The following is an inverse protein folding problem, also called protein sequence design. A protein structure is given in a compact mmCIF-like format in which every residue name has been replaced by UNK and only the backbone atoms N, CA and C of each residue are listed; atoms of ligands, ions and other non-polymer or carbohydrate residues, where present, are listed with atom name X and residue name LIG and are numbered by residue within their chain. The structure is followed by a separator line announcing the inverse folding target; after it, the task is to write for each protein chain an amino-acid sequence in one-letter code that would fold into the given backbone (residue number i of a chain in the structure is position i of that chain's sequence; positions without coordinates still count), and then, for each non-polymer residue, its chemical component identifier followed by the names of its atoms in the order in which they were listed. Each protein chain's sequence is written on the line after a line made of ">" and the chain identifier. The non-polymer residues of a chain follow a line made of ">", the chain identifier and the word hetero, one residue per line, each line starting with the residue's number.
data_IF_523700030181
#
_entry.id   IF_523700030181
#
_cell.length_a   1.000
_cell.length_b   1.000
_cell.length_c   1.000
_cell.angle_alpha   90.00
_cell.angle_beta   90.00
_cell.angle_gamma   90.00
#
_symmetry.space_group_name_H-M   'P 1'
#
loop_
_entity.id
_entity.type
_entity.pdbx_description
1 polymer ?
#
# COMPACT_ATOMS: atom_id res chain seq x y z
N UNK A 1 -10.15 25.67 9.73
CA UNK A 1 -9.76 25.86 8.37
C UNK A 1 -9.33 24.53 7.19
N UNK A 2 -9.60 23.88 6.20
CA UNK A 2 -9.75 22.37 5.61
C UNK A 2 -8.18 22.07 5.16
N UNK A 3 -7.47 21.12 5.32
CA UNK A 3 -6.00 20.59 4.95
C UNK A 3 -6.30 20.08 4.07
N UNK A 4 -5.36 20.13 2.99
CA UNK A 4 -5.15 19.45 1.36
C UNK A 4 -3.71 19.17 1.65
N UNK A 5 -3.50 17.69 0.93
CA UNK A 5 -2.23 17.37 0.39
C UNK A 5 -1.39 18.71 -0.40
N UNK A 6 -0.11 18.66 0.28
CA UNK A 6 0.44 20.13 -0.85
C UNK A 6 1.80 19.56 -1.08
N UNK A 7 2.34 20.71 -1.70
CA UNK A 7 3.99 20.90 -1.78
C UNK A 7 4.71 20.43 -1.02
N UNK A 8 5.81 19.58 -0.98
CA UNK A 8 6.95 18.82 0.14
C UNK A 8 7.85 18.06 -0.84
N UNK A 9 8.78 17.71 0.23
CA UNK A 9 9.89 16.78 -0.09
C UNK A 9 10.12 16.46 0.76
N UNK A 10 10.02 15.18 1.46
CA UNK A 10 9.48 14.26 2.42
C UNK A 10 10.50 13.06 2.40
N UNK A 11 11.34 12.31 3.21
CA UNK A 11 12.35 11.28 3.03
C UNK A 11 11.40 10.23 3.74
N UNK A 12 11.38 8.92 3.25
CA UNK A 12 10.10 8.28 4.33
C UNK A 12 10.78 6.99 4.81
N UNK A 13 10.56 6.48 5.68
CA UNK A 13 10.72 5.10 5.80
C UNK A 13 9.57 4.07 5.64
N UNK A 14 9.94 3.20 4.85
CA UNK A 14 8.21 2.07 4.87
C UNK A 14 8.52 0.82 5.04
N UNK A 15 8.00 0.91 6.62
CA UNK A 15 8.30 -0.69 6.99
C UNK A 15 7.56 -1.89 6.82
N UNK A 16 7.64 -2.95 6.32
CA UNK A 16 6.12 -4.04 6.00
C UNK A 16 6.89 -5.18 6.46
N UNK A 17 5.79 -5.94 6.94
CA UNK A 17 6.04 -7.34 7.48
C UNK A 17 5.06 -7.79 7.42
N UNK A 18 4.99 -9.33 6.51
CA UNK A 18 3.56 -9.97 6.22
C UNK A 18 4.03 -11.49 6.89
N UNK A 19 3.12 -12.02 7.52
CA UNK A 19 2.94 -13.65 8.24
C UNK A 19 1.96 -14.14 6.87
N UNK A 20 1.90 -15.13 6.51
CA UNK A 20 1.33 -15.86 5.81
C UNK A 20 1.41 -17.33 6.08
N UNK A 21 0.26 -17.97 6.36
CA UNK A 21 -0.25 -19.34 6.99
C UNK A 21 -0.92 -20.05 5.40
N UNK A 22 -0.27 -21.05 4.99
CA UNK A 22 -1.42 -22.10 4.08
C UNK A 22 -1.42 -23.05 4.32
N UNK A 23 -2.06 -23.86 4.00
CA UNK A 23 -2.27 -25.63 4.10
C UNK A 23 -2.21 -25.88 2.98
N UNK A 24 -1.41 -26.56 2.48
CA UNK A 24 -1.10 -27.55 1.12
C UNK A 24 -1.14 -29.37 1.52
N UNK A 25 -2.77 -29.30 1.23
CA UNK A 25 -2.80 -31.38 1.14
C UNK A 25 -2.89 -31.52 2.65
N UNK A 26 -3.32 -31.03 3.21
CA UNK A 26 -2.99 -30.92 4.69
C UNK A 26 -1.72 -30.75 5.81
N UNK A 27 -0.75 -30.01 4.70
CA UNK A 27 0.43 -29.79 5.53
C UNK A 27 0.50 -28.18 5.96
N UNK A 28 0.71 -28.09 6.78
CA UNK A 28 0.75 -26.51 7.02
C UNK A 28 2.09 -25.96 6.86
N UNK A 29 2.17 -24.43 6.07
CA UNK A 29 3.21 -23.95 5.42
C UNK A 29 3.21 -22.47 6.12
N UNK A 30 4.38 -21.98 6.79
CA UNK A 30 4.05 -20.71 7.17
C UNK A 30 5.58 -19.88 6.35
N UNK A 31 4.95 -18.44 5.84
CA UNK A 31 6.50 -17.89 5.52
C UNK A 31 6.32 -16.68 5.73
N UNK A 32 7.51 -15.51 6.15
CA UNK A 32 7.30 -13.96 6.20
C UNK A 32 8.23 -13.57 5.72
N UNK A 33 7.67 -12.31 5.14
CA UNK A 33 8.27 -11.31 4.23
C UNK A 33 8.35 -9.89 5.19
N UNK A 34 9.66 -9.90 4.94
CA UNK A 34 10.16 -8.37 5.97
C UNK A 34 10.61 -7.76 5.03
N UNK A 35 10.28 -6.32 5.05
CA UNK A 35 11.34 -5.35 4.64
C UNK A 35 11.22 -3.90 4.72
N UNK A 36 12.12 -3.12 4.84
CA UNK A 36 12.11 -1.54 5.02
C UNK A 36 12.65 -1.10 3.48
N UNK A 37 11.59 -0.01 3.26
CA UNK A 37 11.96 0.35 1.98
C UNK A 37 12.00 2.19 2.39
N UNK A 38 13.11 2.73 1.86
CA UNK A 38 13.77 4.44 2.14
C UNK A 38 12.91 4.78 0.70
N UNK A 39 12.55 5.44 0.71
CA UNK A 39 12.34 6.80 -0.26
C UNK A 39 11.83 7.84 -0.03
N UNK A 40 11.90 8.97 -1.37
CA UNK A 40 12.14 10.83 -1.37
C UNK A 40 10.53 10.83 -1.94
N UNK A 41 10.09 11.23 -1.92
CA UNK A 41 8.31 11.41 -2.05
C UNK A 41 8.58 12.99 -2.30
N UNK A 42 8.26 14.11 -3.70
CA UNK A 42 8.41 15.13 -4.20
C UNK A 42 7.06 15.72 -4.43
N UNK A 43 6.13 16.44 -3.80
CA UNK A 43 4.52 16.83 -3.62
C UNK A 43 4.80 18.49 -4.80
N UNK A 44 5.11 18.75 -6.26
CA UNK A 44 5.57 19.76 -6.62
C UNK A 44 4.09 20.80 -7.03
N UNK A 45 4.01 22.31 -6.14
CA UNK A 45 2.93 22.82 -6.61
C UNK A 45 3.41 24.31 -7.53
N UNK A 46 2.45 25.09 -8.23
CA UNK A 46 0.70 24.62 -7.88
C UNK A 46 0.57 23.35 -8.39
N UNK A 47 -0.88 22.94 -8.05
CA UNK A 47 -1.72 21.78 -8.23
C UNK A 47 -1.55 22.46 -9.84
N UNK A 48 -1.87 21.87 -10.59
CA UNK A 48 -3.01 21.59 -12.29
C UNK A 48 -4.13 21.52 -11.92
N UNK A 49 -4.79 21.25 -13.48
CA UNK A 49 -7.00 20.70 -12.73
C UNK A 49 -6.61 19.21 -12.89
N UNK A 50 -5.57 18.60 -12.76
CA UNK A 50 -5.42 17.09 -13.13
C UNK A 50 -4.90 16.74 -11.12
N UNK A 51 -4.13 17.88 -10.68
CA UNK A 51 -3.80 17.80 -9.26
C UNK A 51 -2.31 18.32 -9.01
N UNK A 52 -1.27 17.92 -8.26
CA UNK A 52 -0.46 18.10 -7.87
C UNK A 52 0.89 17.05 -8.40
N UNK A 53 1.60 17.26 -9.67
CA UNK A 53 2.43 16.82 -10.08
C UNK A 53 3.67 16.30 -8.82
N UNK A 54 3.59 14.88 -9.11
CA UNK A 54 4.05 13.86 -7.96
C UNK A 54 5.46 13.35 -8.37
N UNK A 55 6.44 12.78 -7.42
CA UNK A 55 7.58 12.05 -8.22
C UNK A 55 7.86 11.15 -6.55
N UNK A 56 7.90 9.78 -6.57
CA UNK A 56 8.71 8.88 -5.96
C UNK A 56 9.94 8.66 -6.45
N UNK A 57 10.92 8.32 -5.94
CA UNK A 57 11.97 8.06 -5.85
C UNK A 57 12.75 7.16 -4.64
N UNK A 58 13.10 5.87 -5.40
CA UNK A 58 13.26 4.85 -4.14
C UNK A 58 14.99 5.17 -3.99
N UNK A 59 15.20 5.38 -2.74
CA UNK A 59 16.39 5.39 -2.09
C UNK A 59 16.92 4.21 -1.85
N UNK A 60 16.13 2.94 -1.65
CA UNK A 60 16.73 1.79 -0.96
C UNK A 60 15.67 0.75 -0.35
N UNK A 61 16.46 -0.53 -0.47
CA UNK A 61 15.19 -1.61 0.03
C UNK A 61 15.89 -2.47 0.88
N UNK A 62 15.73 -2.87 2.27
CA UNK A 62 16.61 -3.53 3.18
C UNK A 62 15.54 -4.92 3.49
N UNK A 63 15.77 -6.21 3.39
CA UNK A 63 15.33 -7.06 3.89
C UNK A 63 14.93 -7.42 5.08
N UNK A 64 14.37 -7.51 6.09
CA UNK A 64 14.17 -7.66 7.55
C UNK A 64 15.07 -9.43 7.67
N UNK A 65 15.64 -9.58 8.50
CA UNK A 65 16.60 -10.63 8.88
C UNK A 65 15.42 -12.13 8.92
N UNK A 66 15.77 -13.01 8.31
CA UNK A 66 15.55 -14.22 8.41
C UNK A 66 13.91 -14.58 7.23
N UNK A 67 13.99 -12.99 6.51
CA UNK A 67 13.16 -13.11 5.23
C UNK A 67 13.92 -13.86 4.13
N UNK A 68 13.46 -15.30 3.31
CA UNK A 68 13.72 -15.41 2.31
C UNK A 68 13.13 -14.87 1.25
N UNK A 69 13.82 -13.93 -0.08
CA UNK A 69 13.53 -13.27 -0.80
C UNK A 69 13.94 -14.78 -1.95
N UNK A 70 12.74 -14.68 -2.95
CA UNK A 70 13.11 -15.66 -4.27
C UNK A 70 14.44 -15.24 -4.89
N UNK A 71 15.91 -15.89 -5.28
CA UNK A 71 16.57 -15.80 -5.90
C UNK A 71 16.86 -14.94 -6.95
N UNK A 72 15.30 -14.83 -7.17
CA UNK A 72 15.26 -14.07 -8.45
C UNK A 72 15.13 -12.78 -8.16
N UNK A 73 15.00 -12.13 -6.94
CA UNK A 73 14.27 -10.96 -6.70
C UNK A 73 15.87 -9.91 -6.36
N UNK A 74 15.91 -8.97 -7.27
CA UNK A 74 16.95 -8.25 -7.21
C UNK A 74 17.01 -6.84 -6.76
N UNK A 75 16.51 -6.55 -4.98
CA UNK A 75 16.20 -5.70 -4.43
C UNK A 75 17.38 -3.87 -5.03
N UNK A 76 18.32 -4.41 -4.91
CA UNK A 76 19.40 -3.81 -5.47
C UNK A 76 18.63 -2.36 -6.72
N UNK A 77 18.26 -3.61 -7.64
CA UNK A 77 18.01 -2.70 -8.97
C UNK A 77 16.85 -1.43 -8.88
N UNK A 78 16.01 -1.72 -7.40
CA UNK A 78 15.20 -0.73 -7.25
C UNK A 78 15.80 0.86 -6.84
N UNK A 79 17.18 0.71 -6.73
CA UNK A 79 17.90 1.99 -5.96
C UNK A 79 18.10 3.26 -7.68
N UNK A 80 17.15 4.19 -6.77
CA UNK A 80 16.96 5.31 -8.12
C UNK A 80 16.02 5.05 -8.91
N UNK A 81 15.28 3.96 -8.75
CA UNK A 81 13.50 3.69 -9.51
C UNK A 81 12.46 4.65 -9.13
N UNK A 82 12.25 5.65 -10.45
CA UNK A 82 11.30 6.57 -10.33
C UNK A 82 10.17 6.38 -10.23
N UNK A 83 8.90 6.88 -9.67
CA UNK A 83 7.68 7.02 -10.10
C UNK A 83 7.14 8.02 -10.22
N UNK A 84 6.62 8.70 -11.37
CA UNK A 84 6.09 10.24 -11.94
C UNK A 84 4.83 9.66 -11.97
N UNK A 85 3.81 10.65 -11.42
CA UNK A 85 2.42 10.70 -11.74
C UNK A 85 1.69 12.13 -11.16
N UNK A 86 0.14 12.10 -10.62
CA UNK A 86 -0.10 13.02 -10.47
C UNK A 86 -1.00 12.64 -9.07
N UNK A 87 -0.60 13.64 -7.80
CA UNK A 87 -1.20 13.08 -6.48
C UNK A 87 -2.79 14.21 -6.71
N UNK A 88 -4.09 13.65 -6.67
CA UNK A 88 -5.23 14.16 -6.41
C UNK A 88 -5.74 15.05 -5.40
N UNK A 89 -6.42 15.83 -5.54
CA UNK A 89 -6.20 16.12 -4.01
C UNK A 89 -7.37 15.41 -2.59
N UNK A 90 -8.11 14.02 -3.48
CA UNK A 90 -8.53 13.22 -2.54
C UNK A 90 -7.75 12.26 -1.95
N UNK A 91 -6.28 12.54 -2.48
CA UNK A 91 -5.19 11.63 -2.02
C UNK A 91 -4.66 10.35 -3.03
N UNK A 92 -5.55 10.36 -3.97
CA UNK A 92 -4.87 9.10 -5.02
C UNK A 92 -4.01 9.22 -6.07
N UNK A 93 -2.81 8.93 -5.99
CA UNK A 93 -1.55 8.88 -7.22
C UNK A 93 -1.60 8.03 -8.00
N UNK A 94 -2.35 8.98 -9.06
CA UNK A 94 -2.80 8.52 -10.65
C UNK A 94 -1.63 8.66 -11.44
N UNK A 95 -1.79 7.84 -12.64
CA UNK A 95 -0.96 8.10 -13.73
C UNK A 95 0.41 7.87 -13.58
N UNK A 96 0.73 6.64 -12.49
CA UNK A 96 1.95 6.30 -11.79
C UNK A 96 3.02 5.82 -13.03
N UNK A 97 4.03 6.64 -13.65
CA UNK A 97 4.59 5.63 -15.01
C UNK A 97 6.01 5.54 -13.93
N UNK A 98 6.94 3.99 -14.05
CA UNK A 98 7.86 3.86 -13.60
C UNK A 98 8.92 4.11 -14.11
N UNK A 99 10.46 4.48 -14.01
CA UNK A 99 11.73 5.08 -15.45
C UNK A 99 12.12 4.15 -15.81
N UNK A 100 11.58 2.55 -14.89
CA UNK A 100 11.81 1.43 -15.75
C UNK A 100 10.82 0.26 -15.46
N UNK A 101 9.96 -0.27 -16.38
CA UNK A 101 8.43 -1.11 -16.26
C UNK A 101 9.26 -2.36 -15.96
N UNK A 102 10.15 -2.43 -16.07
CA UNK A 102 10.57 -4.39 -16.30
C UNK A 102 10.94 -4.46 -14.59
N UNK A 103 11.92 -3.81 -13.84
CA UNK A 103 12.19 -3.43 -12.48
C UNK A 103 11.12 -3.24 -11.53
N UNK A 104 10.25 -2.19 -12.01
CA UNK A 104 8.73 -2.39 -11.19
C UNK A 104 7.88 -3.02 -11.35
N UNK A 105 8.12 -4.04 -12.19
CA UNK A 105 7.10 -5.15 -12.44
C UNK A 105 7.44 -6.37 -11.48
N UNK A 106 9.08 -6.48 -11.80
CA UNK A 106 9.44 -7.99 -11.28
C UNK A 106 9.75 -7.74 -9.37
N UNK A 107 9.57 -6.23 -9.44
CA UNK A 107 9.47 -5.95 -7.52
C UNK A 107 8.37 -5.40 -7.02
N UNK A 108 7.08 -5.64 -7.87
CA UNK A 108 5.56 -5.01 -8.09
C UNK A 108 5.30 -5.58 -6.67
N UNK A 109 5.46 -6.44 -6.18
CA UNK A 109 5.06 -7.16 -4.44
C UNK A 109 5.45 -6.32 -3.51
N UNK A 110 6.97 -5.36 -3.76
CA UNK A 110 7.65 -4.46 -2.62
C UNK A 110 6.93 -2.76 -2.70
N UNK A 111 6.81 -2.97 -3.85
CA UNK A 111 6.77 -1.29 -4.36
C UNK A 111 5.33 -0.83 -4.80
N UNK A 112 4.44 -2.03 -4.69
CA UNK A 112 3.17 -1.87 -5.19
C UNK A 112 2.51 -0.82 -3.91
N UNK A 113 3.45 -0.34 -3.10
CA UNK A 113 2.66 0.51 -1.83
C UNK A 113 2.44 2.10 -2.74
N UNK A 114 3.14 2.40 -3.45
CA UNK A 114 3.19 4.06 -3.65
C UNK A 114 1.87 4.42 -3.97
N UNK A 115 0.84 3.31 -5.04
CA UNK A 115 -0.67 4.08 -5.44
C UNK A 115 -1.15 4.35 -4.22
N UNK A 116 -1.37 3.55 -2.98
CA UNK A 116 -2.00 4.01 -2.01
C UNK A 116 -0.96 4.16 -0.42
N UNK A 117 -0.44 5.16 -0.98
CA UNK A 117 0.75 6.02 0.30
C UNK A 117 0.20 7.03 0.86
N UNK A 118 -0.31 7.95 0.37
CA UNK A 118 -1.18 8.87 0.73
C UNK A 118 -2.52 8.82 1.65
N UNK A 119 -3.39 9.46 2.36
CA UNK A 119 -4.09 8.92 2.96
C UNK A 119 -5.55 9.98 1.67
N UNK A 120 -6.45 8.96 2.52
CA UNK A 120 -7.73 9.97 1.38
C UNK A 120 -8.10 10.79 2.22
N UNK A 121 -9.04 11.74 1.23
CA UNK A 121 -9.37 12.69 2.03
C UNK A 121 -11.06 13.05 1.46
N UNK A 122 -11.96 13.52 2.07
CA UNK A 122 -13.36 14.18 1.69
C UNK A 122 -12.99 15.23 1.31
N UNK A 123 -14.20 15.27 -0.09
CA UNK A 123 -13.29 16.51 -1.15
C UNK A 123 -13.50 17.76 -0.75
N UNK A 124 -13.64 17.90 0.35
CA UNK A 124 -13.83 19.56 0.72
C UNK A 124 -12.93 19.77 1.65
N UNK A 125 -11.39 18.82 1.70
CA UNK A 125 -10.55 18.78 2.57
C UNK A 125 -10.48 18.19 3.84
N UNK A 126 -9.32 17.70 4.57
CA UNK A 126 -9.24 17.03 5.89
C UNK A 126 -9.69 18.30 6.86
N UNK A 127 -10.81 18.12 7.93
CA UNK A 127 -10.66 19.05 8.70
C UNK A 127 -11.01 18.02 10.46
N UNK A 128 -10.51 18.43 11.42
CA UNK A 128 -10.91 18.05 12.93
C UNK A 128 -11.98 17.81 13.09
N UNK A 129 -12.47 16.42 13.43
CA UNK A 129 -13.66 15.75 13.68
C UNK A 129 -14.72 15.34 12.71
N UNK A 130 -13.50 15.29 11.46
CA UNK A 130 -14.56 14.99 9.98
C UNK A 130 -14.67 13.53 10.22
N UNK A 131 -15.28 12.78 9.49
CA UNK A 131 -16.07 10.78 9.56
C UNK A 131 -15.95 11.48 8.48
N UNK A 132 -15.82 10.02 7.50
CA UNK A 132 -16.52 9.71 5.84
C UNK A 132 -15.89 8.14 5.83
N UNK A 133 -16.75 7.76 4.72
CA UNK A 133 -16.19 6.67 4.11
C UNK A 133 -16.13 6.88 2.62
N UNK A 134 -15.17 5.78 2.48
CA UNK A 134 -14.81 5.89 0.86
C UNK A 134 -14.77 4.36 0.37
N UNK A 135 -15.08 3.97 -1.09
CA UNK A 135 -14.33 2.97 -1.64
C UNK A 135 -13.67 2.96 -2.76
N UNK A 136 -12.21 2.11 -2.01
CA UNK A 136 -11.34 1.96 -3.76
C UNK A 136 -11.65 0.38 -3.66
N UNK A 137 -12.02 0.36 -5.50
CA UNK A 137 -11.69 -0.93 -5.87
C UNK A 137 -10.67 -0.97 -7.30
N UNK A 138 -9.82 -1.64 -6.80
CA UNK A 138 -8.54 -1.53 -7.98
C UNK A 138 -8.01 -3.00 -8.45
N UNK A 139 -8.14 -2.94 -9.55
CA UNK A 139 -7.64 -4.45 -10.49
C UNK A 139 -6.07 -4.39 -10.72
N UNK A 140 -5.17 -5.19 -10.41
CA UNK A 140 -3.91 -5.24 -10.89
C UNK A 140 -3.38 -7.09 -11.16
N UNK A 141 -2.43 -7.11 -11.66
CA UNK A 141 -1.84 -8.89 -12.00
C UNK A 141 -1.00 -8.89 -10.99
N UNK A 142 -1.03 -9.67 -10.19
CA UNK A 142 0.10 -9.97 -9.32
C UNK A 142 0.32 -11.35 -9.12
N UNK A 143 1.55 -11.92 -9.03
CA UNK A 143 2.01 -13.59 -9.47
C UNK A 143 1.28 -14.18 -10.02
N UNK A 144 0.44 -14.95 -9.76
CA UNK A 144 -0.26 -15.98 -10.82
C UNK A 144 -0.98 -15.47 -11.09
N UNK A 145 -1.38 -14.41 -10.49
CA UNK A 145 -2.79 -14.24 -10.72
C UNK A 145 -2.92 -12.98 -11.84
N UNK A 146 -3.35 -12.97 -13.07
CA UNK A 146 -3.31 -11.97 -14.16
C UNK A 146 -4.46 -11.04 -13.61
N UNK A 147 -5.31 -11.25 -12.91
CA UNK A 147 -6.63 -10.51 -12.75
C UNK A 147 -6.66 -10.45 -11.07
N UNK A 148 -6.21 -9.87 -10.12
CA UNK A 148 -6.39 -9.72 -9.03
C UNK A 148 -7.60 -8.05 -8.66
N UNK A 149 -8.51 -8.25 -8.13
CA UNK A 149 -9.57 -7.15 -7.89
C UNK A 149 -9.75 -7.62 -6.31
N UNK A 150 -9.43 -5.87 -5.54
CA UNK A 150 -9.23 -5.84 -4.13
C UNK A 150 -10.29 -4.45 -4.33
N UNK A 151 -11.34 -4.92 -3.14
CA UNK A 151 -12.18 -3.69 -2.56
C UNK A 151 -12.52 -3.53 -1.72
N UNK A 152 -11.74 -1.73 -0.55
CA UNK A 152 -12.22 -2.00 0.34
C UNK A 152 -13.22 -0.65 0.68
N UNK A 153 -13.79 -0.64 1.96
CA UNK A 153 -14.85 0.14 1.98
C UNK A 153 -14.01 0.75 3.13
N UNK A 154 -13.39 2.38 3.42
CA UNK A 154 -12.84 2.55 4.47
C UNK A 154 -13.99 3.52 5.12
N UNK A 155 -13.90 3.75 6.71
CA UNK A 155 -15.08 4.24 7.48
C UNK A 155 -13.21 5.17 7.81
N UNK A 156 -13.09 6.44 8.00
CA UNK A 156 -12.19 7.60 8.45
C UNK A 156 -12.73 8.31 9.45
N UNK A 157 -12.05 8.85 9.93
CA UNK A 157 -12.56 9.69 11.51
C UNK A 157 -11.29 10.56 11.29
N UNK A 158 -11.35 11.97 11.38
CA UNK A 158 -10.27 12.58 11.55
C UNK A 158 -10.17 13.02 13.34
N UNK A 159 -9.27 12.25 14.21
CA UNK A 159 -9.85 12.28 15.66
C UNK A 159 -9.43 12.73 16.48
N UNK A 160 -7.99 13.13 16.26
CA UNK A 160 -7.25 14.43 17.07
C UNK A 160 -6.57 15.14 16.61
N UNK A 161 -6.16 16.13 17.16
CA UNK A 161 -4.61 17.45 16.65
C UNK A 161 -3.60 16.12 18.11
N UNK A 162 -2.98 16.11 17.14
CA UNK A 162 -1.35 15.83 18.04
C UNK A 162 0.19 16.15 17.77
N UNK A 163 0.78 16.31 18.62
CA UNK A 163 2.45 16.65 18.28
C UNK A 163 2.94 15.42 17.81
N UNK A 164 3.74 15.84 16.51
CA UNK A 164 4.39 14.53 16.23
C UNK A 164 5.87 14.93 15.73
N UNK A 165 7.16 15.04 16.43
CA UNK A 165 8.47 15.64 16.25
C UNK A 165 8.82 17.18 16.48
N UNK A 166 7.55 17.73 16.90
CA UNK A 166 7.23 19.28 16.99
C UNK A 166 6.16 19.41 15.84
N UNK A 167 5.51 19.10 15.14
CA UNK A 167 4.76 19.42 14.17
C UNK A 167 3.26 18.69 14.73
N UNK A 168 2.68 20.06 14.38
CA UNK A 168 0.92 20.16 14.72
C UNK A 168 0.68 18.93 13.37
N UNK A 169 -0.30 18.05 13.77
CA UNK A 169 -0.72 16.61 12.98
C UNK A 169 -2.23 16.26 13.07
N UNK A 170 -2.95 16.33 12.68
CA UNK A 170 -4.49 15.41 12.53
C UNK A 170 -3.45 14.31 12.16
N UNK A 171 -4.46 13.62 12.96
CA UNK A 171 -4.39 12.15 13.55
C UNK A 171 -5.86 11.50 12.81
N UNK A 172 -5.80 10.38 11.82
CA UNK A 172 -7.14 9.97 11.04
C UNK A 172 -6.94 8.37 11.33
N UNK A 173 -8.20 7.87 12.02
CA UNK A 173 -7.88 6.32 12.59
C UNK A 173 -9.13 5.89 11.13
N UNK A 174 -8.32 4.74 10.76
CA UNK A 174 -9.55 4.21 9.35
C UNK A 174 -9.76 2.74 9.96
N UNK A 175 -10.94 2.23 9.85
CA UNK A 175 -11.33 1.17 9.68
C UNK A 175 -12.00 0.72 8.62
N UNK A 176 -11.43 -0.46 7.75
CA UNK A 176 -11.57 -0.95 6.70
C UNK A 176 -12.37 -2.55 6.40
N UNK A 177 -13.35 -2.62 5.26
CA UNK A 177 -13.59 -4.17 5.26
C UNK A 177 -13.09 -4.07 4.28
N UNK A 178 -11.90 -5.60 3.35
CA UNK A 178 -11.63 -5.79 2.47
C UNK A 178 -12.26 -6.98 1.24
N UNK A 179 -12.84 -7.00 0.39
CA UNK A 179 -13.02 -7.93 -0.43
C UNK A 179 -12.48 -8.18 -1.56
N UNK A 180 -11.43 -9.75 -1.77
CA UNK A 180 -10.65 -9.79 -2.75
C UNK A 180 -11.35 -10.73 -3.54
N UNK A 181 -10.94 -10.91 -5.08
CA UNK A 181 -11.62 -11.56 -6.23
C UNK A 181 -10.48 -11.51 -7.38
N UNK A 182 -9.94 -12.79 -8.07
CA UNK A 182 -9.03 -13.14 -8.92
C UNK A 182 -9.03 -14.14 -9.50
N UNK A 183 -8.30 -14.42 -11.13
CA UNK A 183 -8.17 -15.24 -11.95
C UNK A 183 -6.91 -15.43 -12.07
N UNK A 184 -5.98 -16.70 -12.64
CA UNK A 184 -4.86 -16.10 -13.26
C UNK A 184 -4.69 -17.94 -13.97
N UNK A 185 -3.13 -18.10 -13.71
CA UNK A 185 -2.67 -19.21 -13.98
C UNK A 185 -1.44 -19.30 -13.43
N UNK A 186 -1.22 -20.99 -12.99
CA UNK A 186 0.31 -21.58 -12.58
C UNK A 186 0.23 -23.03 -13.42
N UNK A 187 1.53 -22.73 -14.27
CA UNK A 187 2.08 -23.75 -14.92
C UNK A 187 1.12 -24.06 -15.67
N UNK A 188 0.41 -23.26 -16.69
CA UNK A 188 -0.71 -23.08 -17.46
C UNK A 188 -2.15 -23.88 -17.27
N UNK A 189 -2.07 -24.22 -15.52
CA UNK A 189 -3.25 -24.65 -15.25
C UNK A 189 -4.22 -23.19 -14.37
N UNK A 190 -5.76 -23.38 -14.70
CA UNK A 190 -6.31 -21.85 -14.26
C UNK A 190 -6.31 -22.52 -12.60
N UNK A 191 -6.30 -20.96 -12.17
CA UNK A 191 -6.80 -20.96 -10.80
C UNK A 191 -7.41 -19.66 -10.41
N UNK A 192 -8.21 -19.33 -9.50
CA UNK A 192 -9.07 -18.70 -8.88
C UNK A 192 -8.67 -18.17 -7.70
N UNK A 193 -8.69 -16.76 -7.00
CA UNK A 193 -8.58 -16.19 -5.64
C UNK A 193 -10.24 -15.95 -5.20
N UNK A 194 -10.37 -16.40 -4.12
CA UNK A 194 -11.56 -15.87 -3.26
C UNK A 194 -11.22 -15.07 -1.54
N UNK A 195 -11.44 -14.07 -1.10
CA UNK A 195 -11.58 -13.70 -0.09
C UNK A 195 -11.96 -12.69 0.48
N UNK A 196 -11.16 -12.42 2.09
CA UNK A 196 -12.19 -10.95 2.57
C UNK A 196 -11.05 -10.80 4.05
N UNK A 197 -10.68 -9.17 4.28
CA UNK A 197 -10.52 -9.20 5.24
C UNK A 197 -11.04 -7.73 5.91
N UNK A 198 -9.68 -7.35 6.75
CA UNK A 198 -9.87 -6.21 7.84
C UNK A 198 -8.60 -5.36 7.27
N UNK A 199 -8.78 -4.13 7.54
CA UNK A 199 -7.66 -3.31 7.76
C UNK A 199 -8.08 -2.07 8.95
N UNK A 200 -6.73 -1.71 9.78
CA UNK A 200 -6.90 -0.79 10.75
C UNK A 200 -6.17 0.25 10.49
N UNK A 201 -5.80 1.42 10.55
CA UNK A 201 -4.82 2.26 9.78
C UNK A 201 -5.25 3.70 10.95
N UNK A 202 -3.76 4.16 11.23
CA UNK A 202 -3.40 5.13 11.95
C UNK A 202 -2.57 5.86 11.37
N UNK A 203 -3.02 7.35 10.64
CA UNK A 203 -1.94 7.91 10.07
C UNK A 203 -2.36 9.45 10.03
N UNK A 204 -1.28 9.96 9.87
CA UNK A 204 -1.17 11.28 10.59
C UNK A 204 -0.71 12.57 9.58
N UNK A 205 -1.72 13.41 9.07
CA UNK A 205 -1.48 14.99 8.53
C UNK A 205 -0.71 15.79 9.03
N UNK A 206 0.11 16.63 8.56
CA UNK A 206 0.63 18.00 9.75
C UNK A 206 -0.59 18.95 8.88
N UNK A 207 -1.12 20.19 10.05
CA UNK A 207 -1.95 20.97 9.57
C UNK A 207 -1.06 22.22 8.20
N UNK A 208 0.35 21.82 7.74
CA UNK A 208 -0.21 22.69 6.52
C UNK A 208 0.16 21.26 5.00
N UNK A 209 -0.25 20.37 5.29
CA UNK A 209 -0.58 19.45 4.36
C UNK A 209 0.43 18.52 3.94
N UNK A 210 1.48 18.28 5.09
CA UNK A 210 2.84 17.10 4.51
C UNK A 210 2.20 16.04 5.59
N UNK A 211 2.13 14.69 4.58
CA UNK A 211 2.40 13.52 4.90
C UNK A 211 2.95 13.46 5.83
N UNK A 212 2.90 12.64 7.54
CA UNK A 212 3.81 12.63 8.31
C UNK A 212 4.27 10.81 8.50
N UNK A 213 3.48 10.16 8.09
CA UNK A 213 3.19 8.48 8.23
C UNK A 213 1.89 8.07 8.63
N UNK A 214 2.63 6.90 9.48
CA UNK A 214 1.43 6.12 9.89
C UNK A 214 1.70 4.63 10.25
N UNK A 215 0.51 3.75 10.52
CA UNK A 215 0.65 2.64 10.89
C UNK A 215 -0.18 1.79 10.38
N UNK A 216 -0.55 0.78 9.76
CA UNK A 216 -1.35 -0.05 9.32
C UNK A 216 -1.40 -1.53 9.51
N UNK A 217 -2.30 -1.84 10.12
CA UNK A 217 -2.80 -4.06 10.65
C UNK A 217 -4.02 -4.69 9.46
N UNK A 218 -3.39 -5.43 8.56
CA UNK A 218 -4.02 -5.89 7.71
C UNK A 218 -4.49 -7.51 8.19
N UNK A 219 -5.45 -8.28 8.24
CA UNK A 219 -5.78 -9.26 8.70
C UNK A 219 -6.66 -10.21 7.23
N UNK A 220 -6.36 -10.86 6.78
CA UNK A 220 -7.22 -11.25 5.30
C UNK A 220 -7.30 -12.72 5.27
N UNK A 221 -8.14 -13.27 5.03
CA UNK A 221 -8.35 -14.89 4.38
C UNK A 221 -8.87 -15.55 3.11
N UNK A 222 -7.84 -15.80 2.34
CA UNK A 222 -8.60 -15.89 1.32
C UNK A 222 -8.44 -17.84 0.97
N UNK A 223 -9.00 -17.73 -0.19
CA UNK A 223 -9.13 -19.63 -0.77
C UNK A 223 -8.25 -19.15 -1.99
N UNK A 224 -7.35 -20.18 -2.51
CA UNK A 224 -6.87 -20.36 -3.81
C UNK A 224 -7.49 -21.66 -4.26
N UNK A 225 -7.96 -21.77 -5.15
CA UNK A 225 -8.78 -23.20 -5.85
C UNK A 225 -7.71 -23.21 -7.19
N UNK A 226 -7.41 -24.63 -7.25
CA UNK A 226 -6.68 -25.23 -8.89
C UNK A 226 -8.05 -25.91 -8.93
N UNK A 227 -9.48 -25.24 -9.67
CA UNK A 227 -10.07 -26.78 -10.57
C UNK A 227 -10.15 -27.89 -10.81
N UNK A 228 -8.92 -27.69 -11.87
CA UNK A 228 -8.39 -28.96 -12.33
C UNK A 228 -7.80 -30.06 -11.79
N UNK A 229 -7.63 -29.51 -10.62
CA UNK A 229 -6.45 -30.16 -9.49
C UNK A 229 -7.76 -30.62 -8.32
N UNK A 230 -9.27 -30.09 -8.18
CA UNK A 230 -9.63 -30.26 -7.23
C UNK A 230 -9.07 -29.96 -5.85
N UNK A 231 -8.41 -29.20 -5.73
CA UNK A 231 -7.72 -28.48 -4.99
C UNK A 231 -8.12 -26.86 -4.47
N UNK A 232 -8.32 -27.15 -2.80
CA UNK A 232 -8.67 -25.47 -2.48
C UNK A 232 -7.31 -25.64 -1.44
N UNK A 233 -6.55 -24.25 -1.50
CA UNK A 233 -5.79 -24.08 -0.60
C UNK A 233 -5.99 -23.20 0.30
N UNK A 234 -6.81 -22.90 1.56
CA UNK A 234 -6.80 -21.64 2.76
C UNK A 234 -5.38 -21.35 2.57
N UNK A 235 -5.46 -19.65 2.65
CA UNK A 235 -4.34 -18.90 3.25
C UNK A 235 -4.77 -17.81 4.27
N UNK A 236 -4.21 -17.74 5.04
CA UNK A 236 -4.45 -16.34 5.93
C UNK A 236 -2.84 -16.07 6.08
N UNK A 237 -3.59 -14.46 5.83
CA UNK A 237 -2.37 -13.35 6.04
C UNK A 237 -2.91 -11.73 7.09
N UNK A 238 -1.67 -12.25 7.66
CA UNK A 238 -1.43 -10.99 8.81
C UNK A 238 -0.51 -9.80 8.02
N UNK A 239 -0.73 -8.62 8.16
CA UNK A 239 0.24 -7.94 7.20
C UNK A 239 0.48 -6.54 8.23
N UNK A 240 1.85 -5.76 8.76
CA UNK A 240 1.75 -4.99 9.31
C UNK A 240 2.56 -3.91 8.87
N UNK A 241 1.98 -2.52 7.86
CA UNK A 241 3.21 -1.75 7.42
C UNK A 241 3.38 -0.73 8.13
N UNK A 242 4.38 0.54 8.88
CA UNK A 242 4.71 1.34 9.21
C UNK A 242 5.06 2.74 7.89
N UNK A 243 4.93 4.15 8.18
CA UNK A 243 5.02 4.52 7.11
C UNK A 243 5.56 5.93 8.49
N UNK A 244 7.50 6.56 8.03
CA UNK A 244 7.64 7.03 8.73
C UNK A 244 8.49 8.35 7.90
N UNK A 245 8.05 9.54 8.07
CA UNK A 245 9.20 10.66 8.13
C UNK A 245 10.42 10.37 8.63
N UNK A 246 11.37 10.44 7.95
CA UNK A 246 12.90 10.39 8.25
C UNK A 246 13.48 12.01 8.57
N UNK A 247 14.21 12.54 9.61
CA UNK A 247 14.93 13.81 9.90
C UNK A 247 15.82 14.13 8.42
#
# INVERSE_FOLDING_TARGET
>A
MAIHLGPSVLHYVIGRRIDIRQAVQGQETSSRLGFQLFATATIRGPADPAGYPTMFVVDSIVPDSGTALPVTINLSAARRLTFSGVLHPDGEFHRSTPSDSAVAQALAQVLGTFRDFYPHFPAGGLKLGAMWTDTISRTDAVGAFEKLTVTAINNSHASALEDRGGIHSVRIDIGSQVTMAGSGTQGGQPLTLAGTGSRQSVEFVAVDGRYLGGETLDSTRLTITLPLQGLAVPVQQVSHATVKVLP
#
